data_IF_542364487775
#
_entry.id   IF_542364487775
#
_cell.length_a   1.000
_cell.length_b   1.000
_cell.length_c   1.000
_cell.angle_alpha   90.00
_cell.angle_beta   90.00
_cell.angle_gamma   90.00
#
_symmetry.space_group_name_H-M   'P 1'
#
loop_
_entity.id
_entity.type
_entity.pdbx_description
1 polymer ?
#
# COMPACT_ATOMS: atom_id res chain seq x y z
N UNK A 1 30.40 9.86 -39.49
CA UNK A 1 29.23 8.78 -39.03
C UNK A 1 28.59 8.64 -40.19
N UNK A 2 28.49 7.55 -40.82
CA UNK A 2 27.98 7.09 -42.25
C UNK A 2 26.03 7.29 -41.86
N UNK A 3 25.71 7.21 -43.16
CA UNK A 3 24.49 7.15 -42.69
C UNK A 3 23.98 5.68 -43.07
N UNK A 4 24.62 4.48 -43.27
CA UNK A 4 23.92 3.67 -43.18
C UNK A 4 24.05 3.08 -41.28
N UNK A 5 25.28 3.89 -40.41
CA UNK A 5 25.23 3.21 -39.39
C UNK A 5 23.57 4.23 -38.35
N UNK A 6 23.57 5.02 -39.12
CA UNK A 6 22.13 5.86 -38.34
C UNK A 6 21.21 5.29 -38.82
N UNK A 7 20.48 4.62 -40.04
CA UNK A 7 19.58 3.50 -40.18
C UNK A 7 19.41 2.19 -39.85
N UNK A 8 20.60 1.61 -39.53
CA UNK A 8 20.91 0.40 -38.58
C UNK A 8 20.07 0.49 -37.18
N UNK A 9 19.86 1.86 -36.51
CA UNK A 9 19.90 2.39 -35.05
C UNK A 9 18.00 3.07 -35.25
N UNK A 10 17.67 3.41 -36.28
CA UNK A 10 16.24 3.77 -36.59
C UNK A 10 14.96 3.09 -35.73
N UNK A 11 15.71 1.60 -35.63
CA UNK A 11 15.14 0.53 -34.48
C UNK A 11 15.27 0.09 -32.96
N UNK A 12 16.09 0.72 -32.42
CA UNK A 12 16.38 0.93 -31.51
C UNK A 12 14.96 1.09 -30.02
N UNK A 13 14.50 2.23 -30.71
CA UNK A 13 13.61 2.41 -30.02
C UNK A 13 12.56 1.48 -30.07
N UNK A 14 12.52 0.37 -30.96
CA UNK A 14 10.94 -0.82 -31.34
C UNK A 14 10.65 -1.18 -30.13
N UNK A 15 9.88 -1.25 -29.78
CA UNK A 15 8.96 -2.22 -28.25
C UNK A 15 8.22 -2.96 -28.55
N UNK A 16 8.42 -4.22 -28.12
CA UNK A 16 7.61 -5.06 -27.88
C UNK A 16 6.14 -4.45 -27.61
N UNK A 17 5.16 -4.27 -28.22
CA UNK A 17 3.78 -3.66 -27.89
C UNK A 17 2.95 -4.54 -26.18
N UNK A 18 3.48 -5.92 -26.09
CA UNK A 18 2.56 -6.48 -25.06
C UNK A 18 3.77 -6.01 -23.88
N UNK A 19 5.12 -5.39 -24.37
CA UNK A 19 5.30 -5.23 -22.53
C UNK A 19 5.42 -3.39 -22.42
N UNK A 20 5.69 -2.80 -23.47
CA UNK A 20 5.79 -1.19 -23.21
C UNK A 20 4.37 -0.60 -24.14
N UNK A 21 3.63 -1.37 -24.80
CA UNK A 21 2.38 -0.98 -25.17
C UNK A 21 1.72 -0.15 -24.87
N UNK A 22 0.87 0.89 -25.59
CA UNK A 22 -0.06 2.19 -25.21
C UNK A 22 -1.06 1.44 -23.18
N UNK A 23 -1.78 0.52 -24.12
CA UNK A 23 -2.52 -0.23 -23.39
C UNK A 23 -1.79 -1.01 -21.88
N UNK A 24 -1.15 -1.41 -21.86
CA UNK A 24 -0.18 -2.01 -20.72
C UNK A 24 0.53 -0.67 -19.81
N UNK A 25 0.45 0.45 -20.78
CA UNK A 25 0.89 1.69 -20.06
C UNK A 25 -0.13 2.62 -19.07
N UNK A 26 -1.10 2.34 -19.91
CA UNK A 26 -2.51 2.41 -19.26
C UNK A 26 -3.04 2.28 -18.33
N UNK A 27 -3.21 0.82 -18.77
CA UNK A 27 -3.82 -0.19 -17.52
C UNK A 27 -2.70 0.28 -16.03
N UNK A 28 -1.48 -0.01 -16.47
CA UNK A 28 -0.76 0.58 -15.13
C UNK A 28 -0.98 1.94 -14.29
N UNK A 29 -0.69 2.83 -14.87
CA UNK A 29 -1.38 4.16 -14.91
C UNK A 29 -2.70 4.09 -14.14
N UNK A 30 -4.19 3.65 -14.98
CA UNK A 30 -5.11 3.53 -14.06
C UNK A 30 -5.24 2.72 -12.82
N UNK A 31 -4.24 1.39 -12.73
CA UNK A 31 -4.36 0.67 -12.10
C UNK A 31 -3.44 0.91 -10.72
N UNK A 32 -2.30 2.23 -10.69
CA UNK A 32 -1.55 2.60 -9.74
C UNK A 32 -3.13 3.99 -9.03
N UNK A 33 -2.77 4.31 -10.09
CA UNK A 33 -4.37 5.64 -9.44
C UNK A 33 -5.23 5.07 -8.80
N UNK A 34 -6.07 4.00 -9.27
CA UNK A 34 -7.35 3.44 -8.09
C UNK A 34 -6.40 2.55 -7.36
N UNK A 35 -5.96 2.30 -6.93
CA UNK A 35 -5.05 1.73 -5.54
C UNK A 35 -5.17 2.85 -5.11
N UNK A 36 -4.67 4.10 -5.24
CA UNK A 36 -4.23 4.71 -4.07
C UNK A 36 -5.92 5.68 -3.86
N UNK A 37 -6.58 5.76 -4.52
CA UNK A 37 -7.60 5.99 -4.03
C UNK A 37 -8.54 5.28 -3.50
N UNK A 38 -8.61 3.85 -3.35
CA UNK A 38 -9.30 2.88 -3.01
C UNK A 38 -8.88 2.66 -1.50
N UNK A 39 -7.36 2.85 -1.36
CA UNK A 39 -6.58 2.54 0.03
C UNK A 39 -7.34 3.92 0.97
N UNK A 40 -7.31 5.06 0.06
CA UNK A 40 -7.91 7.07 0.87
C UNK A 40 -9.57 6.04 1.57
N UNK A 41 -10.17 5.20 0.96
CA UNK A 41 -11.95 5.18 0.54
C UNK A 41 -12.32 3.69 1.48
N UNK A 42 -11.53 2.83 0.95
CA UNK A 42 -12.14 1.63 1.69
C UNK A 42 -10.98 0.98 2.15
N UNK A 43 -10.78 0.44 3.46
CA UNK A 43 -9.59 0.07 3.90
C UNK A 43 -10.20 -1.27 4.00
N UNK A 44 -11.43 -1.87 4.07
CA UNK A 44 -11.49 -3.21 4.44
C UNK A 44 -10.96 -4.28 2.86
N UNK A 45 -11.10 -3.56 1.61
CA UNK A 45 -10.82 -4.26 0.29
C UNK A 45 -9.97 -3.70 0.05
N UNK A 46 -8.90 -2.81 0.72
CA UNK A 46 -7.25 -2.41 0.30
C UNK A 46 -6.63 -3.05 0.12
N UNK A 47 -6.30 -4.02 1.17
CA UNK A 47 -5.47 -4.95 1.39
C UNK A 47 -5.33 -6.42 0.19
N UNK A 48 -6.81 -6.20 -0.26
CA UNK A 48 -6.61 -7.44 -1.52
C UNK A 48 -6.19 -6.55 -2.67
N UNK A 49 -6.71 -4.97 -3.26
CA UNK A 49 -6.10 -4.86 -4.40
C UNK A 49 -4.54 -4.44 -4.16
N UNK A 50 -4.28 -3.96 -2.99
CA UNK A 50 -2.95 -3.99 -2.42
C UNK A 50 -1.84 -5.09 -3.17
N UNK A 51 -2.47 -6.21 -2.40
CA UNK A 51 -1.74 -8.08 -2.83
C UNK A 51 -1.81 -7.81 -4.10
N UNK A 52 -2.85 -7.44 -5.02
CA UNK A 52 -2.58 -7.62 -6.84
C UNK A 52 -1.72 -6.99 -7.33
N UNK A 53 -1.88 -5.47 -6.94
CA UNK A 53 -0.56 -4.15 -7.71
C UNK A 53 0.32 -4.96 -7.33
N UNK A 54 1.01 -5.65 -5.90
CA UNK A 54 2.05 -6.10 -5.41
C UNK A 54 2.57 -6.88 -6.70
N UNK A 55 2.03 -8.25 -6.48
CA UNK A 55 2.08 -9.06 -7.72
C UNK A 55 1.93 -9.20 -8.65
N UNK A 56 1.41 -7.88 -9.67
CA UNK A 56 1.82 -7.44 -10.57
C UNK A 56 2.84 -6.40 -11.21
N UNK A 57 3.17 -5.51 -10.23
CA UNK A 57 4.45 -4.82 -10.40
C UNK A 57 5.41 -5.76 -9.83
N UNK A 58 5.64 -6.98 -9.12
CA UNK A 58 6.34 -7.89 -9.01
C UNK A 58 7.10 -8.17 -10.55
N UNK A 59 5.36 -9.06 -10.91
CA UNK A 59 5.84 -9.79 -12.09
C UNK A 59 6.50 -8.80 -13.24
N UNK A 60 6.25 -7.38 -13.40
CA UNK A 60 6.74 -6.93 -14.38
C UNK A 60 8.27 -7.06 -14.19
N UNK A 61 8.72 -6.53 -13.23
CA UNK A 61 9.62 -6.69 -12.77
C UNK A 61 10.71 -8.03 -12.91
N UNK A 62 10.34 -9.19 -12.55
CA UNK A 62 10.69 -10.32 -12.76
C UNK A 62 10.91 -10.52 -13.83
N UNK A 63 9.48 -10.44 -15.05
CA UNK A 63 9.53 -10.61 -16.82
C UNK A 63 10.98 -9.78 -17.18
N UNK A 64 10.94 -8.43 -16.87
CA UNK A 64 12.28 -8.07 -17.06
C UNK A 64 13.84 -8.41 -16.93
N UNK A 65 13.94 -9.18 -15.88
CA UNK A 65 14.91 -9.72 -15.72
C UNK A 65 15.27 -11.17 -16.38
N UNK A 66 13.98 -11.86 -16.42
CA UNK A 66 14.50 -12.93 -17.62
C UNK A 66 14.46 -12.76 -18.47
N UNK A 67 13.88 -11.43 -19.38
CA UNK A 67 14.16 -11.19 -20.51
C UNK A 67 15.26 -10.63 -21.04
N UNK A 68 15.95 -9.93 -19.74
CA UNK A 68 17.33 -8.99 -20.22
C UNK A 68 18.20 -8.86 -20.80
N UNK A 69 18.10 -10.38 -21.96
CA UNK A 69 18.78 -10.50 -23.14
C UNK A 69 17.94 -9.97 -24.42
N UNK A 70 16.68 -9.92 -24.34
CA UNK A 70 16.14 -9.61 -25.54
C UNK A 70 15.47 -8.22 -25.04
N UNK A 71 15.40 -7.82 -24.18
CA UNK A 71 15.36 -6.45 -23.60
C UNK A 71 16.27 -5.02 -24.11
N UNK A 72 15.79 -4.12 -24.69
CA UNK A 72 16.47 -2.87 -25.00
C UNK A 72 16.65 -1.91 -23.65
N UNK A 73 17.66 -1.64 -23.73
CA UNK A 73 17.93 -0.57 -22.61
C UNK A 73 16.73 0.77 -22.75
N UNK A 74 16.49 0.68 -23.66
CA UNK A 74 15.04 1.82 -23.71
C UNK A 74 14.02 1.18 -22.90
N UNK A 75 13.49 -0.01 -23.47
CA UNK A 75 12.35 -0.60 -22.73
C UNK A 75 13.01 -0.79 -21.29
N UNK A 76 13.77 -1.37 -20.98
CA UNK A 76 14.47 -1.44 -19.06
C UNK A 76 14.23 -0.10 -18.62
N UNK A 77 15.01 1.03 -19.06
CA UNK A 77 14.85 2.28 -18.67
C UNK A 77 13.13 3.03 -18.23
N UNK A 78 12.24 2.45 -19.47
CA UNK A 78 10.83 2.78 -19.71
C UNK A 78 10.28 1.90 -18.10
N UNK A 79 10.40 0.31 -18.27
CA UNK A 79 10.24 -0.16 -16.94
C UNK A 79 10.59 0.27 -15.86
N UNK A 80 11.80 0.86 -15.67
CA UNK A 80 12.00 1.13 -14.40
C UNK A 80 11.18 2.38 -14.22
N UNK A 81 10.56 3.42 -14.75
CA UNK A 81 9.94 4.90 -14.54
C UNK A 81 8.35 3.97 -14.08
N UNK A 82 7.57 2.74 -14.68
CA UNK A 82 6.75 2.50 -14.24
C UNK A 82 6.91 1.84 -12.75
N UNK A 83 8.20 0.35 -12.50
CA UNK A 83 8.34 0.45 -11.42
C UNK A 83 8.72 1.69 -10.09
N UNK A 84 9.18 3.00 -10.22
CA UNK A 84 9.00 3.84 -9.57
C UNK A 84 7.81 4.53 -9.15
N UNK A 85 6.82 4.55 -10.31
CA UNK A 85 5.49 4.82 -10.25
C UNK A 85 4.77 4.22 -9.31
N UNK A 86 5.03 2.59 -9.42
CA UNK A 86 4.10 1.32 -8.23
C UNK A 86 4.84 1.71 -6.87
N UNK A 87 6.21 1.74 -6.82
CA UNK A 87 6.52 1.75 -5.38
C UNK A 87 6.45 2.90 -4.76
N UNK A 88 6.21 4.46 -4.97
CA UNK A 88 5.70 5.24 -4.86
C UNK A 88 4.12 5.12 -4.22
N UNK A 89 3.30 4.52 -5.12
CA UNK A 89 1.52 4.23 -5.05
C UNK A 89 1.86 3.36 -3.73
N UNK A 90 2.45 2.27 -3.49
CA UNK A 90 2.55 1.32 -2.37
C UNK A 90 2.93 2.13 -1.45
N UNK A 91 3.77 2.92 -1.19
CA UNK A 91 4.45 4.27 -0.55
C UNK A 91 3.24 4.74 0.20
N UNK A 92 2.72 5.11 -0.73
CA UNK A 92 1.19 6.13 -0.03
C UNK A 92 -0.10 5.58 0.34
N UNK A 93 -0.26 4.13 -0.48
CA UNK A 93 -0.67 3.48 0.40
C UNK A 93 -0.67 3.07 2.11
N UNK A 94 0.51 2.42 1.88
CA UNK A 94 0.93 1.76 3.33
C UNK A 94 0.67 3.18 4.17
N UNK A 95 1.09 4.20 3.79
CA UNK A 95 1.08 5.79 4.98
C UNK A 95 -0.45 5.75 4.94
N UNK A 96 -0.98 5.75 3.70
CA UNK A 96 -2.41 6.30 4.17
C UNK A 96 -3.39 4.48 5.12
N UNK A 97 -2.64 3.58 5.08
CA UNK A 97 -3.32 1.96 5.90
C UNK A 97 -2.52 2.35 6.83
N UNK A 98 -1.52 2.86 7.69
CA UNK A 98 -0.89 2.73 8.34
C UNK A 98 -1.78 3.91 9.62
N UNK A 99 -1.99 5.25 8.83
CA UNK A 99 -3.03 6.44 9.56
C UNK A 99 -4.28 5.68 10.42
N UNK A 100 -5.03 4.88 9.29
CA UNK A 100 -5.99 4.21 9.67
C UNK A 100 -6.39 3.11 10.67
N UNK A 101 -5.40 2.59 10.06
CA UNK A 101 -5.00 1.45 11.62
C UNK A 101 -5.04 2.13 13.23
N UNK A 102 -3.53 3.13 13.21
CA UNK A 102 -4.16 3.65 14.59
C UNK A 102 -5.42 4.18 15.63
N UNK A 103 -6.93 4.33 14.58
CA UNK A 103 -7.82 4.16 14.66
C UNK A 103 -8.32 2.84 15.10
N UNK A 104 -8.24 1.45 14.46
CA UNK A 104 -8.60 0.67 14.77
C UNK A 104 -7.74 -0.39 16.07
N UNK A 105 -8.19 -1.41 16.92
CA UNK A 105 -7.46 -1.89 17.60
C UNK A 105 -6.58 -3.07 16.13
N UNK A 106 -5.37 -3.05 16.19
CA UNK A 106 -4.56 -3.94 15.37
C UNK A 106 -4.90 -4.87 15.27
N UNK A 107 -5.05 -5.88 13.88
CA UNK A 107 -5.20 -7.38 13.86
C UNK A 107 -3.82 -7.65 13.48
N UNK A 108 -3.13 -8.98 14.41
CA UNK A 108 -2.21 -9.69 13.90
C UNK A 108 -1.71 -10.09 12.55
N UNK A 109 -3.20 -9.88 11.52
CA UNK A 109 -2.90 -10.32 10.54
C UNK A 109 -2.27 -9.39 9.50
N UNK A 110 -2.75 -8.11 9.71
CA UNK A 110 -2.46 -6.74 9.12
C UNK A 110 -1.10 -6.28 9.03
N UNK A 111 -0.22 -7.14 10.20
CA UNK A 111 1.28 -6.71 10.05
C UNK A 111 1.78 -7.83 8.59
N UNK A 112 1.20 -8.59 8.92
CA UNK A 112 2.02 -9.30 7.25
C UNK A 112 2.55 -8.96 6.27
N UNK A 113 0.58 -8.56 5.92
CA UNK A 113 0.69 -7.47 4.58
C UNK A 113 1.50 -6.55 4.53
N UNK A 114 1.55 -5.82 5.47
CA UNK A 114 2.57 -4.65 5.30
C UNK A 114 4.13 -5.30 5.61
N UNK A 115 4.43 -6.04 6.27
CA UNK A 115 6.06 -6.51 5.91
C UNK A 115 6.47 -7.15 4.34
N UNK A 116 5.18 -7.72 3.54
CA UNK A 116 5.08 -8.25 2.45
C UNK A 116 5.29 -7.24 1.70
N UNK A 117 4.58 -6.05 1.97
CA UNK A 117 4.65 -4.94 1.19
C UNK A 117 6.22 -4.24 0.84
N UNK A 118 6.33 -4.16 2.45
CA UNK A 118 7.97 -3.49 2.53
C UNK A 118 8.67 -4.39 1.98
N UNK A 119 8.70 -5.13 2.06
CA UNK A 119 10.21 -6.61 1.49
C UNK A 119 9.72 -6.18 -0.03
N UNK A 120 8.43 -6.46 -0.46
CA UNK A 120 8.86 -6.42 -1.98
C UNK A 120 9.05 -5.08 -2.56
N UNK A 121 8.52 -3.70 -1.92
CA UNK A 121 9.43 -2.60 -2.45
C UNK A 121 10.89 -2.68 -2.46
N UNK A 122 11.14 -2.94 -1.28
CA UNK A 122 12.89 -2.70 -1.14
C UNK A 122 13.42 -3.93 -2.17
N UNK A 123 12.84 -4.91 -2.14
CA UNK A 123 13.09 -5.81 -3.55
C UNK A 123 13.36 -5.25 -5.08
N UNK A 124 12.44 -4.69 -5.18
CA UNK A 124 11.78 -3.69 -6.22
C UNK A 124 12.62 -2.74 -6.86
N UNK A 125 12.96 -1.81 -5.72
CA UNK A 125 13.89 -0.84 -5.76
C UNK A 125 15.82 -1.36 -5.87
N UNK A 126 15.97 -2.27 -5.12
CA UNK A 126 17.35 -3.30 -4.90
C UNK A 126 17.49 -3.31 -6.90
N UNK A 127 16.28 -3.99 -7.19
CA UNK A 127 16.34 -4.32 -8.65
C UNK A 127 16.11 -3.72 -9.71
N UNK A 128 15.63 -1.81 -9.22
CA UNK A 128 16.15 -1.11 -10.00
C UNK A 128 17.53 -0.32 -10.20
N UNK A 129 18.08 -0.43 -8.68
CA UNK A 129 19.34 0.30 -8.63
C UNK A 129 20.65 -0.67 -9.37
N UNK A 130 19.76 -2.33 -9.32
CA UNK A 130 20.91 -3.20 -10.43
C UNK A 130 20.26 -3.07 -12.02
N UNK A 131 19.45 -2.87 -12.16
CA UNK A 131 19.56 -2.37 -14.00
C UNK A 131 20.24 -0.99 -14.14
N UNK A 132 20.58 0.08 -13.43
CA UNK A 132 21.07 1.10 -13.41
C UNK A 132 22.91 0.85 -13.50
N UNK A 133 22.54 -0.52 -12.35
CA UNK A 133 24.54 -0.94 -12.81
C UNK A 133 24.75 -1.86 -13.42
N UNK A 134 23.76 -2.89 -13.90
CA UNK A 134 24.44 -2.90 -15.08
C UNK A 134 24.51 -1.92 -16.44
N UNK A 135 23.88 -1.13 -16.36
CA UNK A 135 24.16 -0.04 -16.90
C UNK A 135 25.43 0.76 -16.90
N UNK A 136 26.01 0.36 -15.72
CA UNK A 136 27.15 1.27 -15.44
C UNK A 136 28.50 0.50 -16.07
N UNK A 137 28.55 -1.02 -16.19
CA UNK A 137 29.41 -2.12 -16.60
C UNK A 137 30.66 -1.41 -17.90
N UNK A 138 30.16 0.06 -19.30
CA UNK A 138 30.89 -0.04 -20.22
C UNK A 138 31.35 1.07 -20.29
N UNK A 139 31.36 2.14 -19.53
CA UNK A 139 31.70 3.72 -19.52
C UNK A 139 33.77 3.94 -18.80
N UNK A 140 33.77 3.22 -18.27
CA UNK A 140 35.57 3.43 -18.49
C UNK A 140 36.21 2.62 -19.00
N UNK A 141 36.53 2.62 -20.37
CA UNK A 141 38.16 2.49 -20.66
C UNK A 141 38.65 3.18 -19.59
N UNK A 142 39.67 2.48 -18.92
CA UNK A 142 40.15 2.90 -18.02
C UNK A 142 41.61 3.30 -18.62
N UNK A 143 42.07 4.53 -18.60
CA UNK A 143 43.38 5.45 -19.60
C UNK A 143 44.24 4.24 -19.39
N UNK A 144 44.96 4.01 -20.39
CA UNK A 144 45.91 3.21 -21.07
C UNK A 144 46.97 3.05 -20.16
N UNK A 145 47.38 3.63 -18.99
CA UNK A 145 48.29 4.19 -18.53
C UNK A 145 48.59 3.34 -17.40
N UNK A 146 47.94 2.11 -16.43
CA UNK A 146 47.76 1.34 -15.86
C UNK A 146 47.51 -0.02 -16.51
N UNK A 147 48.57 -0.57 -17.39
CA UNK A 147 48.60 -1.96 -17.72
C UNK A 147 49.72 -2.39 -16.89
N UNK A 148 48.94 -3.13 -16.40
CA UNK A 148 49.38 -4.74 -15.60
C UNK A 148 49.16 -5.50 -14.69
N UNK A 149 47.67 -5.92 -14.29
CA UNK A 149 46.95 -6.54 -13.43
C UNK A 149 45.30 -6.06 -13.79
N UNK A 150 45.16 -6.66 -15.10
CA UNK A 150 43.71 -6.93 -15.39
C UNK A 150 43.75 -8.06 -16.48
N UNK A 151 44.13 -9.70 -16.26
CA UNK A 151 44.33 -10.58 -17.00
C UNK A 151 42.87 -11.39 -16.86
N UNK A 152 41.97 -11.04 -15.52
CA UNK A 152 40.59 -12.41 -15.83
C UNK A 152 39.71 -10.89 -15.20
N UNK A 153 38.91 -11.32 -16.31
CA UNK A 153 37.33 -10.86 -16.46
C UNK A 153 37.19 -9.67 -17.18
N UNK A 154 37.45 -9.89 -18.73
CA UNK A 154 36.74 -9.63 -19.51
C UNK A 154 36.15 -10.27 -20.15
N UNK A 155 34.88 -10.45 -19.67
CA UNK A 155 33.83 -10.73 -19.81
C UNK A 155 32.92 -9.45 -20.33
N UNK A 156 32.86 -9.18 -21.33
CA UNK A 156 32.25 -8.29 -21.99
C UNK A 156 30.73 -8.35 -21.29
N UNK A 157 30.75 -7.27 -20.19
CA UNK A 157 29.10 -7.16 -19.38
C UNK A 157 28.39 -6.96 -20.54
N UNK A 158 26.79 -8.20 -20.13
CA UNK A 158 26.07 -8.33 -20.77
C UNK A 158 25.03 -6.91 -21.19
N UNK A 159 25.23 -6.20 -22.47
CA UNK A 159 24.47 -5.23 -22.50
C UNK A 159 22.95 -5.30 -22.56
N UNK A 160 22.04 -4.43 -22.57
CA UNK A 160 20.41 -5.12 -22.82
C UNK A 160 20.70 -4.99 -24.17
N UNK A 161 20.36 -6.42 -24.81
CA UNK A 161 20.26 -6.03 -25.94
C UNK A 161 20.97 -6.40 -27.21
N UNK A 162 20.87 -6.85 -28.17
CA UNK A 162 21.86 -7.35 -29.10
C UNK A 162 22.54 -6.19 -29.94
N UNK A 163 22.11 -4.84 -29.91
CA UNK A 163 22.65 -3.25 -30.50
C UNK A 163 22.50 -2.74 -29.76
N UNK A 164 24.07 -3.08 -28.83
CA UNK A 164 24.75 -1.95 -28.19
C UNK A 164 24.89 -0.48 -28.67
N UNK A 165 25.47 -0.64 -29.79
CA UNK A 165 25.60 0.49 -30.12
C UNK A 165 25.25 1.54 -30.78
N UNK A 166 23.41 1.38 -30.67
CA UNK A 166 22.78 2.39 -30.95
C UNK A 166 22.52 2.80 -29.58
N UNK A 167 22.46 2.53 -28.56
CA UNK A 167 22.44 2.81 -27.17
C UNK A 167 22.81 4.52 -26.66
N UNK A 168 24.30 5.55 -27.58
CA UNK A 168 24.44 6.63 -26.85
C UNK A 168 23.10 7.01 -27.72
N UNK A 169 22.43 7.11 -28.91
CA UNK A 169 21.15 7.99 -28.95
C UNK A 169 19.90 7.94 -28.29
N UNK A 170 19.84 7.09 -27.23
CA UNK A 170 18.52 7.15 -26.16
C UNK A 170 19.09 8.07 -25.41
N UNK A 171 17.76 9.12 -25.05
CA UNK A 171 17.60 10.21 -24.88
C UNK A 171 16.90 10.48 -23.13
N UNK A 172 17.30 10.39 -21.82
CA UNK A 172 16.95 10.39 -21.01
C UNK A 172 16.32 11.58 -20.48
N UNK A 173 14.73 11.83 -20.56
CA UNK A 173 14.24 12.94 -19.70
C UNK A 173 13.76 13.30 -18.61
N UNK A 174 14.16 13.89 -17.91
CA UNK A 174 14.30 14.28 -16.33
C UNK A 174 13.75 15.75 -16.06
N UNK A 175 12.70 15.76 -15.76
CA UNK A 175 11.74 17.11 -15.52
C UNK A 175 12.06 17.99 -17.10
N UNK A 176 11.72 17.27 -18.14
CA UNK A 176 11.72 17.95 -19.55
C UNK A 176 13.04 18.07 -20.18
N UNK A 177 13.89 18.06 -18.99
CA UNK A 177 15.56 18.13 -20.04
C UNK A 177 16.04 16.71 -20.25
N UNK A 178 16.63 16.95 -21.92
CA UNK A 178 16.78 15.50 -22.34
C UNK A 178 18.26 15.68 -21.77
N UNK A 179 18.41 14.45 -21.51
CA UNK A 179 20.20 14.15 -21.15
C UNK A 179 20.52 13.39 -21.60
N UNK A 180 21.69 12.74 -22.34
CA UNK A 180 22.20 11.58 -23.01
C UNK A 180 22.09 10.45 -21.94
N UNK A 181 20.95 9.36 -22.08
CA UNK A 181 21.09 8.18 -20.86
C UNK A 181 22.58 7.40 -20.18
N UNK A 182 22.80 6.88 -21.04
CA UNK A 182 24.70 6.52 -21.38
C UNK A 182 25.56 7.44 -19.94
N UNK A 183 25.29 8.84 -20.01
CA UNK A 183 25.99 9.37 -19.69
C UNK A 183 25.47 10.06 -18.04
N UNK A 184 25.16 11.07 -18.27
CA UNK A 184 24.51 12.01 -16.90
C UNK A 184 23.09 11.12 -16.67
N UNK A 185 23.10 10.76 -17.42
CA UNK A 185 21.20 10.02 -17.25
C UNK A 185 21.62 9.21 -16.28
N UNK A 186 22.18 8.27 -16.20
CA UNK A 186 22.96 6.82 -15.52
C UNK A 186 23.14 7.18 -14.48
N UNK A 187 24.22 8.48 -14.05
CA UNK A 187 24.30 8.70 -12.78
C UNK A 187 23.30 9.62 -11.80
N UNK A 188 22.86 10.63 -12.69
CA UNK A 188 21.25 10.95 -12.11
C UNK A 188 20.47 10.04 -11.69
N UNK A 189 19.91 9.09 -12.43
CA UNK A 189 19.11 7.98 -12.22
C UNK A 189 19.76 6.74 -11.28
N UNK A 190 20.55 7.12 -11.04
CA UNK A 190 20.97 5.76 -9.98
C UNK A 190 21.28 7.12 -8.87
N UNK A 191 22.30 8.04 -8.45
CA UNK A 191 21.85 9.08 -7.37
C UNK A 191 20.43 9.11 -6.86
N UNK A 192 19.54 9.72 -7.56
CA UNK A 192 17.91 9.58 -7.30
C UNK A 192 17.37 8.04 -7.03
N UNK A 193 17.81 7.30 -7.69
CA UNK A 193 17.15 5.34 -7.17
C UNK A 193 18.16 5.42 -5.89
N UNK A 194 19.49 5.83 -5.40
CA UNK A 194 19.90 5.50 -4.26
C UNK A 194 19.37 6.32 -2.84
N UNK A 195 18.98 7.46 -3.25
CA UNK A 195 18.49 8.42 -2.45
C UNK A 195 17.58 8.50 -2.00
N UNK A 196 16.16 7.94 -3.08
CA UNK A 196 14.91 7.38 -2.81
C UNK A 196 14.92 6.20 -2.24
N UNK A 197 15.73 4.92 -1.77
CA UNK A 197 15.64 4.15 -2.00
C UNK A 197 16.07 4.35 -0.07
N UNK A 198 17.62 4.86 0.06
CA UNK A 198 18.00 4.84 1.34
C UNK A 198 16.49 5.83 2.12
N UNK A 199 16.20 7.01 1.61
CA UNK A 199 15.07 7.71 2.77
C UNK A 199 14.03 6.66 3.13
N UNK A 200 13.70 5.86 1.59
CA UNK A 200 12.26 4.69 2.35
C UNK A 200 13.00 3.36 3.05
N UNK A 201 13.82 3.45 3.15
CA UNK A 201 14.77 2.46 4.21
C UNK A 201 14.86 2.97 5.73
N UNK A 202 15.07 4.46 6.19
CA UNK A 202 14.81 5.04 7.12
C UNK A 202 13.51 5.24 7.26
N UNK A 203 12.76 5.81 6.56
CA UNK A 203 11.22 5.55 7.10
C UNK A 203 10.71 4.56 7.47
N UNK A 204 10.94 3.41 7.13
CA UNK A 204 10.12 1.60 7.29
C UNK A 204 10.96 1.29 8.43
N UNK A 205 12.53 1.46 8.63
CA UNK A 205 13.42 1.61 9.84
C UNK A 205 12.31 2.17 10.77
N UNK A 206 11.98 3.47 11.00
CA UNK A 206 11.78 4.07 11.90
C UNK A 206 10.24 3.67 12.16
N UNK A 207 9.39 3.51 11.37
CA UNK A 207 7.97 3.08 11.74
C UNK A 207 8.01 1.39 12.19
N UNK A 208 8.95 0.98 12.03
CA UNK A 208 9.59 -0.65 12.66
C UNK A 208 9.97 -0.76 14.15
N UNK A 209 10.74 0.11 14.22
CA UNK A 209 11.10 0.76 15.05
C UNK A 209 10.22 1.05 16.71
N UNK A 210 9.38 1.97 15.67
CA UNK A 210 8.14 2.58 16.41
C UNK A 210 6.95 1.81 16.98
N UNK A 211 6.92 1.05 15.98
CA UNK A 211 5.94 -0.28 16.40
C UNK A 211 6.93 -1.27 17.24
N UNK A 212 7.81 -1.68 17.07
CA UNK A 212 8.33 -2.17 18.37
C UNK A 212 8.12 -1.85 19.43
N UNK A 213 8.16 -0.38 19.82
CA UNK A 213 8.70 0.16 21.30
C UNK A 213 7.47 0.54 21.70
N UNK A 214 6.09 0.81 20.92
CA UNK A 214 5.12 0.25 21.38
C UNK A 214 4.62 -0.89 22.27
N UNK A 215 5.13 -2.12 21.19
CA UNK A 215 4.79 -3.80 21.87
C UNK A 215 5.53 -4.12 22.77
N UNK A 216 6.79 -3.51 22.57
CA UNK A 216 7.43 -3.89 24.10
C UNK A 216 6.05 -4.08 25.21
N UNK A 217 5.89 -5.00 25.91
CA UNK A 217 4.89 -5.27 26.90
C UNK A 217 5.55 -4.55 27.95
N UNK A 218 4.39 -3.45 28.54
CA UNK A 218 4.93 -2.98 29.86
C UNK A 218 5.05 -4.67 31.32
N UNK A 219 6.22 -4.65 31.25
CA UNK A 219 6.42 -5.87 32.00
C UNK A 219 6.34 -5.40 33.14
N UNK A 220 6.74 -4.11 33.45
CA UNK A 220 6.05 -3.32 34.94
C UNK A 220 4.82 -4.01 35.53
N UNK A 221 3.78 -4.02 34.41
CA UNK A 221 2.31 -4.35 34.61
C UNK A 221 2.06 -5.51 35.46
N UNK A 222 2.41 -6.75 35.04
CA UNK A 222 2.17 -7.92 35.56
C UNK A 222 2.66 -8.24 36.52
N UNK A 223 3.61 -7.00 37.80
CA UNK A 223 4.01 -7.11 39.26
C UNK A 223 2.55 -7.04 40.24
N UNK A 224 2.00 -6.25 40.12
CA UNK A 224 0.61 -5.68 40.42
C UNK A 224 -0.73 -6.98 41.37
N UNK A 225 -0.31 -8.00 40.46
CA UNK A 225 -1.38 -9.23 40.63
C UNK A 225 -0.77 -10.32 41.28
N UNK A 226 0.33 -10.02 42.10
CA UNK A 226 0.97 -10.70 43.45
C UNK A 226 0.56 -9.76 44.68
N UNK A 227 0.15 -9.09 44.64
CA UNK A 227 -0.27 -8.71 46.41
C UNK A 227 -1.01 -10.10 46.99
N UNK A 228 0.45 -10.51 47.88
CA UNK A 228 -0.26 -11.91 49.00
C UNK A 228 -2.01 -11.61 49.46
N UNK A 229 -3.12 -12.19 49.23
CA UNK A 229 -4.27 -11.94 49.59
C UNK A 229 -4.00 -11.96 51.24
N UNK A 230 -4.04 -11.20 51.71
CA UNK A 230 -4.13 -10.44 53.34
C UNK A 230 -5.00 -11.49 53.60
N UNK A 231 -5.52 -12.72 54.41
CA UNK A 231 -6.59 -13.05 55.07
C UNK A 231 -7.62 -11.94 55.36
N UNK A 232 -9.19 -12.15 54.88
CA UNK A 232 -9.75 -11.63 55.50
C UNK A 232 -9.96 -11.62 57.32
N UNK A 233 -10.16 -10.41 58.00
CA UNK A 233 -10.55 -10.52 59.54
C UNK A 233 -11.55 -11.49 59.58
N UNK A 234 -11.83 -12.40 60.87
CA UNK A 234 -12.88 -13.35 60.84
C UNK A 234 -13.74 -12.63 61.19
N UNK A 235 -14.45 -12.52 60.16
CA UNK A 235 -16.02 -12.11 60.56
C UNK A 235 -16.94 -13.18 60.68
N UNK A 236 -17.61 -12.62 62.26
CA UNK A 236 -18.50 -13.12 63.07
C UNK A 236 -19.62 -14.37 62.49
N UNK A 237 -19.88 -15.37 62.80
CA UNK A 237 -20.69 -16.35 62.43
C UNK A 237 -22.19 -15.87 62.55
N UNK A 238 -22.62 -15.40 61.27
CA UNK A 238 -24.46 -15.59 60.96
C UNK A 238 -24.98 -16.47 60.33
N UNK A 239 -25.31 -17.69 61.12
CA UNK A 239 -26.22 -18.79 60.87
C UNK A 239 -27.42 -18.14 60.10
N UNK A 240 -27.69 -18.80 58.87
CA UNK A 240 -28.95 -18.63 58.16
C UNK A 240 -28.94 -19.95 57.43
N UNK A 241 -30.25 -20.52 57.78
CA UNK A 241 -30.83 -22.00 57.16
C UNK A 241 -31.11 -22.33 55.85
N UNK A 242 -30.78 -23.36 56.10
CA UNK A 242 -31.01 -24.27 54.15
C UNK A 242 -32.87 -24.35 54.06
N UNK A 243 -33.12 -24.30 53.02
CA UNK A 243 -34.70 -24.62 52.78
C UNK A 243 -34.43 -25.22 51.12
N UNK A 244 -34.54 -26.87 51.32
CA UNK A 244 -34.65 -27.07 49.74
C UNK A 244 -36.37 -27.29 49.77
N UNK A 245 -36.39 -27.27 48.78
CA UNK A 245 -37.66 -28.33 48.02
C UNK A 245 -37.24 -28.26 46.56
N UNK A 246 -38.03 -29.90 46.00
CA UNK A 246 -37.91 -30.33 44.55
C UNK A 246 -39.13 -30.44 44.03
N UNK A 247 -39.41 -30.63 42.79
CA UNK A 247 -40.11 -31.19 42.04
C UNK A 247 -41.26 -30.87 41.01
N UNK A 248 -41.50 -31.24 39.76
CA UNK A 248 -42.70 -31.37 39.03
C UNK A 248 -42.97 -31.01 37.84
N UNK A 249 -42.51 -31.83 36.29
CA UNK A 249 -43.47 -32.03 35.37
C UNK A 249 -43.60 -31.10 34.30
N UNK A 250 -42.86 -31.19 32.81
CA UNK A 250 -43.83 -31.61 31.73
C UNK A 250 -45.53 -30.91 31.49
N UNK A 251 -45.73 -29.99 30.51
CA UNK A 251 -46.64 -30.06 29.48
C UNK A 251 -46.40 -29.39 28.12
N UNK A 252 -47.26 -30.00 26.86
CA UNK A 252 -46.89 -30.07 26.15
C UNK A 252 -48.31 -28.70 25.09
N UNK A 253 -47.96 -27.86 24.29
CA UNK A 253 -49.03 -27.80 23.21
C UNK A 253 -50.31 -26.41 23.26
N UNK A 254 -50.68 -26.55 22.26
CA UNK A 254 -50.93 -24.31 21.94
C UNK A 254 -51.75 -24.06 21.63
N UNK A 255 -52.23 -22.80 20.94
CA UNK A 255 -52.22 -21.35 20.11
C UNK A 255 -52.80 -20.10 20.70
N UNK A 256 -52.93 -19.05 20.91
CA UNK A 256 -53.53 -18.28 20.37
C UNK A 256 -52.66 -16.78 20.72
N UNK A 257 -53.33 -15.91 19.37
CA UNK A 257 -53.24 -14.54 19.49
C UNK A 257 -54.30 -13.53 20.73
N UNK A 258 -53.53 -12.67 20.96
CA UNK A 258 -54.07 -11.10 21.19
C UNK A 258 -53.01 -10.12 21.78
N UNK A 259 -53.07 -8.99 21.50
CA UNK A 259 -52.99 -7.84 21.10
C UNK A 259 -52.81 -7.13 22.78
N UNK A 260 -52.32 -5.75 23.03
CA UNK A 260 -52.87 -4.43 23.84
C UNK A 260 -52.54 -5.37 25.18
N UNK A 261 -51.33 -4.39 26.05
CA UNK A 261 -51.81 -3.40 26.39
C UNK A 261 -49.69 -2.89 27.23
N UNK A 262 -49.32 -1.99 27.52
CA UNK A 262 -48.28 -1.61 28.13
C UNK A 262 -48.67 -1.68 29.50
N UNK A 263 -47.77 -1.95 30.42
CA UNK A 263 -47.70 -1.85 32.21
C UNK A 263 -45.88 -1.21 32.19
N UNK A 264 -45.98 0.06 32.39
CA UNK A 264 -44.49 0.51 33.22
C UNK A 264 -44.51 -0.14 34.38
N UNK A 265 -43.59 -1.12 34.61
CA UNK A 265 -43.49 -1.28 36.56
C UNK A 265 -41.86 -0.08 36.68
N UNK A 266 -42.14 0.98 36.85
CA UNK A 266 -40.97 2.02 37.79
C UNK A 266 -40.94 0.63 38.54
N UNK A 267 -39.50 0.37 38.84
CA UNK A 267 -38.68 0.04 39.73
C UNK A 267 -37.78 0.77 40.15
N UNK A 268 -37.95 1.24 41.64
CA UNK A 268 -37.30 2.04 41.85
C UNK A 268 -35.87 1.75 42.89
N UNK A 269 -35.50 1.01 42.26
CA UNK A 269 -33.66 0.67 42.98
C UNK A 269 -32.99 1.98 43.48
N UNK A 270 -33.20 2.15 44.51
CA UNK A 270 -32.73 3.18 45.37
C UNK A 270 -30.99 2.20 45.77
N UNK A 271 -29.54 2.21 45.04
CA UNK A 271 -28.40 2.32 45.25
C UNK A 271 -27.60 3.38 45.75
N UNK A 272 -27.17 3.61 47.05
CA UNK A 272 -26.23 3.98 47.41
C UNK A 272 -25.42 5.19 46.55
N UNK A 273 -25.50 6.19 47.12
CA UNK A 273 -24.54 7.33 46.35
C UNK A 273 -22.68 6.87 47.06
N UNK A 274 -22.04 6.06 46.32
CA UNK A 274 -20.58 6.79 46.65
C UNK A 274 -19.82 7.41 46.10
N UNK A 275 -20.01 8.60 46.32
CA UNK A 275 -18.91 10.04 45.80
C UNK A 275 -17.19 9.33 45.89
N UNK A 276 -16.70 9.26 44.98
CA UNK A 276 -15.62 9.23 43.92
C UNK A 276 -15.40 10.04 43.08
N UNK A 277 -15.40 11.33 43.40
CA UNK A 277 -15.13 12.73 42.77
C UNK A 277 -13.84 12.08 42.20
N UNK A 278 -13.28 11.35 41.01
CA UNK A 278 -12.47 11.41 40.40
C UNK A 278 -12.18 12.60 39.34
N UNK A 279 -11.39 13.66 39.44
CA UNK A 279 -11.17 14.95 38.88
C UNK A 279 -11.19 14.17 37.21
N UNK A 280 -12.03 14.60 37.05
CA UNK A 280 -12.49 14.46 35.03
C UNK A 280 -11.68 15.72 34.67
N UNK A 281 -10.16 15.52 34.17
CA UNK A 281 -9.65 16.29 33.27
C UNK A 281 -10.05 16.52 31.89
N UNK A 282 -11.21 17.61 32.05
CA UNK A 282 -11.97 17.97 30.70
C UNK A 282 -11.09 18.50 29.84
N UNK A 283 -11.09 17.15 28.66
CA UNK A 283 -9.71 17.89 27.30
C UNK A 283 -10.31 18.47 27.03
N UNK A 284 -9.34 19.61 26.36
CA UNK A 284 -10.21 20.78 25.91
C UNK A 284 -10.80 20.31 24.60
N UNK A 285 -11.90 20.66 24.27
CA UNK A 285 -13.00 20.92 23.55
C UNK A 285 -12.41 21.28 22.11
N UNK A 286 -11.64 20.24 21.39
CA UNK A 286 -11.03 20.20 20.21
C UNK A 286 -12.11 21.21 19.35
N UNK A 287 -11.61 22.26 18.93
CA UNK A 287 -13.08 22.68 17.79
C UNK A 287 -13.19 21.70 16.55
N UNK A 288 -14.38 21.83 16.62
CA UNK A 288 -15.12 21.07 15.55
C UNK A 288 -14.73 21.82 14.27
N UNK A 289 -13.84 21.68 13.40
CA UNK A 289 -14.03 22.34 12.11
C UNK A 289 -15.27 21.07 11.13
N UNK A 290 -15.68 22.45 10.90
CA UNK A 290 -17.00 21.86 10.00
C UNK A 290 -17.29 21.27 8.80
N UNK A 291 -15.74 21.49 8.14
CA UNK A 291 -15.00 20.89 6.63
C UNK A 291 -14.92 19.28 7.04
N UNK A 292 -15.86 18.50 6.50
CA UNK A 292 -16.50 17.20 6.64
C UNK A 292 -15.13 16.52 5.81
N UNK A 293 -14.08 17.53 4.88
CA UNK A 293 -12.52 17.02 4.62
C UNK A 293 -11.67 16.82 5.62
N UNK A 294 -11.35 15.79 5.38
CA UNK A 294 -9.53 16.14 6.52
C UNK A 294 -8.79 16.82 5.66
N UNK A 295 -8.53 18.03 6.56
CA UNK A 295 -6.97 18.60 5.62
C UNK A 295 -6.13 17.92 4.96
N UNK A 296 -5.57 17.20 6.15
CA UNK A 296 -4.44 16.03 5.88
C UNK A 296 -4.72 15.01 4.62
N UNK A 297 -5.86 14.47 4.70
CA UNK A 297 -6.29 13.70 3.45
C UNK A 297 -6.10 14.34 1.97
N UNK A 298 -6.48 15.45 2.04
CA UNK A 298 -6.83 16.43 0.62
C UNK A 298 -5.31 16.97 0.54
N UNK A 299 -4.44 17.28 1.37
CA UNK A 299 -3.24 17.33 0.95
C UNK A 299 -2.12 16.02 0.28
N UNK A 300 -2.62 15.13 0.98
CA UNK A 300 -1.90 13.88 0.24
C UNK A 300 -2.38 13.35 -0.89
N UNK A 301 -3.97 13.93 -1.47
CA UNK A 301 -4.72 13.72 -2.61
C UNK A 301 -4.06 14.38 -3.22
N UNK A 302 -3.94 15.56 -3.56
CA UNK A 302 -3.71 17.08 -4.25
C UNK A 302 -1.69 16.50 -4.79
N UNK A 303 -0.94 16.36 -3.28
CA UNK A 303 0.80 15.90 -3.64
C UNK A 303 0.69 14.35 -4.32
N UNK A 304 -0.23 13.50 -4.44
CA UNK A 304 -0.24 12.32 -4.72
C UNK A 304 -0.53 12.95 -6.21
N UNK A 305 -1.68 13.28 -6.63
CA UNK A 305 -1.77 14.13 -7.64
C UNK A 305 -1.06 14.36 -8.68
N UNK A 306 -0.10 15.36 -8.10
CA UNK A 306 1.03 16.08 -8.83
C UNK A 306 2.46 15.29 -8.84
N UNK A 307 2.43 14.01 -8.16
CA UNK A 307 3.38 13.47 -8.65
C UNK A 307 3.33 12.38 -9.25
N UNK A 308 2.14 12.11 -9.05
CA UNK A 308 1.26 10.76 -10.39
C UNK A 308 1.21 11.33 -11.98
N UNK A 309 0.94 12.34 -11.97
CA UNK A 309 0.69 13.64 -13.16
C UNK A 309 2.45 13.52 -13.71
N UNK A 310 3.42 14.12 -12.69
CA UNK A 310 5.14 13.79 -13.40
C UNK A 310 5.27 12.91 -13.61
N UNK A 311 5.34 11.56 -13.10
CA UNK A 311 5.73 10.28 -13.67
C UNK A 311 4.93 9.97 -15.08
N UNK A 312 3.47 10.08 -15.37
CA UNK A 312 2.91 10.04 -16.32
C UNK A 312 3.69 10.43 -17.67
N UNK A 313 3.84 12.17 -17.52
CA UNK A 313 4.04 13.00 -18.34
C UNK A 313 5.76 12.96 -18.76
N UNK A 314 6.61 12.55 -17.95
CA UNK A 314 7.75 12.29 -18.08
C UNK A 314 8.06 10.90 -18.87
N UNK A 315 7.06 9.84 -18.46
CA UNK A 315 7.41 8.49 -19.25
C UNK A 315 6.60 9.12 -20.48
N UNK A 316 5.95 9.80 -20.43
CA UNK A 316 5.23 9.90 -22.11
C UNK A 316 6.27 10.54 -23.18
N UNK A 317 6.26 11.48 -22.20
CA UNK A 317 7.63 12.53 -22.84
C UNK A 317 9.06 12.03 -23.29
N UNK A 318 9.64 10.69 -22.74
CA UNK A 318 10.54 9.96 -22.56
C UNK A 318 10.38 9.11 -23.78
N UNK A 319 8.89 8.75 -24.44
CA UNK A 319 8.94 7.51 -25.11
C UNK A 319 8.80 8.97 -26.58
N UNK A 320 8.20 10.16 -26.78
CA UNK A 320 8.12 10.56 -27.47
C UNK A 320 9.10 11.35 -28.06
N UNK A 321 10.11 11.55 -27.07
CA UNK A 321 11.89 12.19 -27.32
C UNK A 321 12.66 10.67 -28.28
N UNK A 322 12.46 9.59 -27.79
CA UNK A 322 12.86 8.29 -28.58
C UNK A 322 12.07 7.68 -29.54
N UNK A 323 11.59 8.19 -30.81
CA UNK A 323 10.49 7.93 -31.39
C UNK A 323 10.86 6.45 -32.27
N UNK A 324 9.94 5.51 -32.30
CA UNK A 324 9.98 4.04 -32.87
C UNK A 324 9.68 4.14 -34.06
N UNK A 325 10.13 3.60 -35.09
CA UNK A 325 9.88 3.46 -36.69
C UNK A 325 8.78 2.37 -36.91
N UNK A 326 8.95 1.78 -36.13
CA UNK A 326 7.29 0.99 -35.93
C UNK A 326 6.58 1.16 -35.97
N UNK A 327 5.15 0.80 -36.51
CA UNK A 327 3.88 1.35 -35.75
C UNK A 327 3.56 0.62 -34.79
N UNK A 328 4.11 -0.38 -34.36
CA UNK A 328 3.68 -1.06 -33.30
C UNK A 328 3.42 -0.44 -32.04
N UNK A 329 3.78 0.36 -31.35
CA UNK A 329 3.32 1.64 -30.78
C UNK A 329 1.66 1.75 -30.52
N UNK A 330 1.36 1.49 -31.78
CA UNK A 330 -0.59 1.74 -31.94
C UNK A 330 -1.40 0.69 -32.13
N UNK A 331 -0.49 -0.42 -32.18
CA UNK A 331 -1.06 -1.52 -32.50
C UNK A 331 -1.45 -1.70 -31.28
N UNK A 332 -2.82 -2.62 -30.71
CA UNK A 332 -2.90 -3.12 -29.51
C UNK A 332 -2.73 -4.75 -29.72
N UNK A 333 -2.40 -5.27 -28.52
CA UNK A 333 -1.92 -6.57 -28.40
C UNK A 333 -2.51 -7.65 -27.03
N UNK A 334 -2.37 -8.48 -27.64
CA UNK A 334 -3.27 -9.76 -26.68
C UNK A 334 -2.93 -9.17 -25.06
N UNK A 335 -1.61 -8.72 -24.65
CA UNK A 335 -1.20 -8.28 -23.63
C UNK A 335 -1.65 -7.19 -23.15
N UNK A 336 -1.80 -6.37 -23.79
CA UNK A 336 -2.54 -4.69 -23.77
C UNK A 336 -4.22 -5.10 -22.93
N UNK A 337 -5.01 -6.12 -23.75
CA UNK A 337 -5.98 -6.21 -23.13
C UNK A 337 -6.42 -6.88 -21.86
N UNK A 338 -5.26 -7.87 -21.65
CA UNK A 338 -5.08 -8.82 -20.62
C UNK A 338 -4.93 -7.97 -19.51
N UNK A 339 -3.66 -6.91 -19.74
CA UNK A 339 -3.55 -5.72 -18.65
C UNK A 339 -4.40 -4.96 -18.00
N UNK A 340 -5.51 -4.87 -19.40
CA UNK A 340 -6.77 -3.73 -18.64
C UNK A 340 -7.93 -4.84 -18.07
N UNK A 341 -8.10 -5.82 -18.70
CA UNK A 341 -9.02 -6.65 -17.63
C UNK A 341 -8.63 -7.01 -16.20
N UNK A 342 -7.24 -6.82 -15.75
CA UNK A 342 -6.68 -7.05 -14.33
C UNK A 342 -6.97 -5.58 -13.43
N UNK A 343 -7.15 -4.29 -14.32
CA UNK A 343 -7.80 -3.38 -13.53
C UNK A 343 -9.01 -2.92 -13.40
N UNK A 344 -10.08 -3.88 -14.08
CA UNK A 344 -11.52 -3.79 -13.82
C UNK A 344 -11.33 -4.46 -11.99
N UNK A 345 -11.68 -5.51 -11.67
CA UNK A 345 -12.00 -5.39 -10.11
C UNK A 345 -11.51 -4.08 -9.63
N UNK A 346 -10.44 -3.63 -9.38
CA UNK A 346 -10.01 -2.35 -8.94
C UNK A 346 -11.09 -1.04 -9.18
N UNK A 347 -11.20 -1.03 -10.31
CA UNK A 347 -11.78 -0.07 -10.32
C UNK A 347 -13.80 -0.10 -10.01
N UNK A 348 -13.90 -1.32 -10.54
CA UNK A 348 -15.39 -1.77 -9.77
C UNK A 348 -15.03 -1.57 -8.30
N UNK A 349 -14.32 -2.03 -7.58
CA UNK A 349 -14.46 -1.83 -5.67
C UNK A 349 -14.44 -0.10 -5.67
N UNK A 350 -13.31 0.77 -6.44
CA UNK A 350 -13.73 1.59 -6.32
C UNK A 350 -15.20 2.79 -6.89
N UNK A 351 -15.71 2.46 -7.40
CA UNK A 351 -17.05 2.42 -8.32
C UNK A 351 -18.18 2.23 -6.62
N UNK A 352 -18.15 1.14 -6.46
CA UNK A 352 -18.58 0.53 -5.33
C UNK A 352 -18.21 1.16 -3.97
N UNK A 353 -17.18 1.74 -3.68
CA UNK A 353 -17.29 2.72 -2.41
C UNK A 353 -17.30 3.95 -2.34
N UNK A 354 -17.45 4.33 -3.83
CA UNK A 354 -17.71 6.25 -4.35
C UNK A 354 -19.08 5.49 -4.30
N UNK A 355 -19.73 5.05 -4.82
CA UNK A 355 -21.26 4.64 -4.67
C UNK A 355 -21.82 4.56 -3.29
N UNK A 356 -21.49 3.85 -2.28
CA UNK A 356 -21.98 3.78 -1.11
C UNK A 356 -21.28 4.84 0.02
N UNK A 357 -20.54 5.65 -0.25
CA UNK A 357 -20.18 6.52 0.81
C UNK A 357 -19.93 7.75 0.49
N UNK A 358 -20.01 8.33 -1.04
CA UNK A 358 -19.96 9.13 -1.77
C UNK A 358 -18.39 9.94 -1.65
N UNK A 359 -19.02 11.61 -1.50
CA UNK A 359 -17.66 12.34 -0.82
C UNK A 359 -17.59 12.64 0.30
N UNK A 360 -18.85 11.99 1.36
CA UNK A 360 -18.84 12.10 2.54
C UNK A 360 -17.90 11.29 3.28
N UNK A 361 -17.67 12.07 4.81
CA UNK A 361 -17.11 11.09 5.55
C UNK A 361 -17.61 10.48 5.96
N UNK A 362 -16.89 9.04 5.71
CA UNK A 362 -17.29 7.83 6.76
C UNK A 362 -17.42 8.08 8.72
N UNK A 363 -18.86 8.48 9.19
CA UNK A 363 -18.40 8.90 10.56
C UNK A 363 -18.59 7.50 11.04
N UNK A 364 -17.48 6.72 11.01
CA UNK A 364 -17.37 5.68 12.07
C UNK A 364 -18.05 5.32 13.87
N UNK A 365 -18.78 6.64 13.83
CA UNK A 365 -19.44 6.35 15.14
C UNK A 365 -21.16 5.73 14.90
N UNK A 366 -21.23 5.26 13.56
CA UNK A 366 -22.87 5.14 13.20
C UNK A 366 -22.80 3.75 13.00
N UNK A 367 -21.91 2.85 12.64
CA UNK A 367 -22.14 1.54 12.65
C UNK A 367 -21.37 0.59 14.27
N UNK A 368 -21.07 1.47 15.25
CA UNK A 368 -20.87 0.41 16.27
C UNK A 368 -21.92 0.91 16.75
N UNK A 369 -22.65 1.72 17.07
CA UNK A 369 -24.43 2.05 17.53
C UNK A 369 -25.24 0.91 16.58
N UNK A 370 -25.15 0.69 15.61
CA UNK A 370 -26.21 0.09 14.81
C UNK A 370 -26.10 -0.98 15.52
N UNK A 371 -24.86 -2.08 15.33
CA UNK A 371 -24.01 -3.36 15.85
C UNK A 371 -24.31 -3.72 17.99
N UNK A 372 -24.23 -2.33 18.45
CA UNK A 372 -24.39 -2.06 19.55
C UNK A 372 -25.75 -2.28 19.79
N UNK A 373 -26.43 -1.88 18.92
CA UNK A 373 -27.92 -1.98 19.10
C UNK A 373 -28.89 -3.12 19.16
N UNK A 374 -28.26 -3.93 18.01
CA UNK A 374 -28.65 -5.30 17.34
C UNK A 374 -28.35 -6.40 18.71
N UNK A 375 -26.91 -5.91 19.16
CA UNK A 375 -26.53 -7.58 20.25
C UNK A 375 -27.23 -6.55 21.07
N UNK A 376 -27.74 -5.85 21.77
CA UNK A 376 -28.77 -5.40 22.64
C UNK A 376 -30.17 -6.18 22.51
N UNK A 377 -30.51 -5.81 21.31
CA UNK A 377 -31.17 -6.52 20.97
C UNK A 377 -32.18 -8.07 21.08
N UNK A 378 -30.70 -8.47 20.54
CA UNK A 378 -30.59 -10.04 20.70
C UNK A 378 -30.98 -10.64 22.00
N UNK A 379 -29.88 -9.73 22.73
CA UNK A 379 -30.33 -10.60 24.22
C UNK A 379 -31.95 -10.83 25.03
N UNK A 380 -32.68 -10.22 24.74
CA UNK A 380 -34.19 -10.13 25.58
C UNK A 380 -35.04 -10.70 24.93
N UNK A 381 -35.22 -11.48 24.20
CA UNK A 381 -35.11 -13.11 23.82
C UNK A 381 -36.29 -13.58 25.16
N UNK A 382 -36.87 -14.04 25.29
CA UNK A 382 -37.30 -14.46 27.06
C UNK A 382 -37.50 -16.09 26.46
N UNK A 383 -36.91 -17.08 27.22
CA UNK A 383 -36.78 -18.24 27.26
C UNK A 383 -38.06 -19.18 27.80
#
# INVERSE_FOLDING_TARGET
MSDTHLSNCANYADTNPDIAGVGVRVSFYLQTFLLVLLVDRSWESAPITLWTFIATSFGVVIAAVVQRREISLFQALHLSYLVWLANFAIFISLASYSRQREAQKASYKDFKVKYGAMIQTLFSMGLTIYIWQVSLGHGHAASPNLMHLRCVSRAVAPTFGNQSECSPFIKYVLFAIEVPALRAGRYIGLIFASLLTTLYILISCYDIWSSYKRHKPSLASSHILNEPNEPPPPEAIGTHFISNSPDIASQAVPPRFNAITAVTVETSVLTASSNHARHIHRRPRRRHWTGELDPMLVGIVIWQILIFTYFIVSSELFLKRNPTTSNGATQWGYGQILALIVVMPSALSVIDALGRYGFKRVSKRSDVVENATIAMGARHEPV
#
